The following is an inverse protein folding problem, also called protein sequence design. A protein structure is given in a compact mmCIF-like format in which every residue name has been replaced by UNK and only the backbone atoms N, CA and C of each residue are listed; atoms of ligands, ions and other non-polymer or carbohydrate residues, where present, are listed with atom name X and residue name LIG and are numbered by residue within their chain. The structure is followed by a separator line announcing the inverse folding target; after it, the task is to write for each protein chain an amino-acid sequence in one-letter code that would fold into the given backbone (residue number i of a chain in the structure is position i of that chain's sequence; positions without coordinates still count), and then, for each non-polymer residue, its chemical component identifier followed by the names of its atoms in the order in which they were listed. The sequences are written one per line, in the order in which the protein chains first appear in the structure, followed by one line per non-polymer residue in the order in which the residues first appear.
data_IF_556025945736
#
_entry.id   IF_556025945736
#
_cell.length_a   1.000
_cell.length_b   1.000
_cell.length_c   1.000
_cell.angle_alpha   90.00
_cell.angle_beta   90.00
_cell.angle_gamma   90.00
#
_symmetry.space_group_name_H-M   'P 1'
#
loop_
_entity.id
_entity.type
_entity.pdbx_description
1 polymer ?
#
# COMPACT_ATOMS: atom_id res chain seq x y z
N UNK A 1 -27.71 8.64 -77.09
CA UNK A 1 -27.04 7.18 -77.53
C UNK A 1 -26.32 6.77 -76.15
N UNK A 2 -26.57 6.19 -74.93
CA UNK A 2 -27.73 4.35 -75.60
C UNK A 2 -27.78 3.74 -74.13
N UNK A 3 -28.86 3.16 -74.01
CA UNK A 3 -29.39 1.87 -73.29
C UNK A 3 -27.83 1.26 -71.75
N UNK A 4 -28.52 1.62 -70.92
CA UNK A 4 -28.70 0.81 -69.74
C UNK A 4 -27.98 -0.73 -69.59
N UNK A 5 -27.32 -1.30 -68.71
CA UNK A 5 -27.77 -2.40 -67.81
C UNK A 5 -27.39 -2.27 -66.59
N UNK A 6 -28.17 -2.91 -65.90
CA UNK A 6 -27.60 -3.40 -64.36
C UNK A 6 -28.11 -4.38 -64.08
N UNK A 7 -26.96 -5.40 -63.47
CA UNK A 7 -26.64 -6.66 -62.83
C UNK A 7 -26.09 -6.33 -61.94
N UNK A 8 -25.78 -6.15 -60.62
CA UNK A 8 -25.20 -7.22 -59.24
C UNK A 8 -26.02 -8.23 -58.44
N UNK A 9 -26.05 -9.08 -59.00
CA UNK A 9 -26.81 -10.51 -58.28
C UNK A 9 -25.88 -11.22 -57.26
N UNK A 10 -25.19 -10.39 -55.99
CA UNK A 10 -24.59 -11.74 -54.87
C UNK A 10 -25.21 -11.67 -53.55
N UNK A 11 -26.50 -12.32 -53.46
CA UNK A 11 -26.65 -12.27 -51.65
C UNK A 11 -25.88 -12.79 -51.13
N UNK A 12 -24.63 -12.07 -50.59
CA UNK A 12 -23.68 -12.41 -49.41
C UNK A 12 -24.33 -12.29 -48.24
N UNK A 13 -25.13 -13.32 -47.08
CA UNK A 13 -25.50 -12.99 -46.03
C UNK A 13 -24.00 -13.79 -45.28
N UNK A 14 -23.65 -12.95 -44.98
CA UNK A 14 -22.35 -12.90 -44.01
C UNK A 14 -22.53 -12.74 -42.86
N UNK A 15 -22.80 -13.27 -41.26
CA UNK A 15 -22.31 -13.23 -40.41
C UNK A 15 -23.60 -12.20 -39.39
N UNK A 16 -23.92 -12.82 -38.45
CA UNK A 16 -24.04 -12.70 -37.00
C UNK A 16 -24.16 -13.88 -36.15
N UNK A 17 -23.36 -14.65 -35.63
CA UNK A 17 -22.97 -15.72 -34.93
C UNK A 17 -23.88 -15.39 -33.92
N UNK A 18 -25.34 -15.87 -33.47
CA UNK A 18 -26.35 -15.77 -32.11
C UNK A 18 -25.67 -16.73 -31.67
N UNK A 19 -24.69 -16.50 -30.31
CA UNK A 19 -24.52 -17.55 -29.17
C UNK A 19 -24.28 -16.68 -27.85
N UNK A 20 -24.96 -16.16 -27.61
CA UNK A 20 -24.86 -15.77 -26.00
C UNK A 20 -26.31 -15.39 -25.35
N UNK A 21 -27.11 -16.80 -25.20
CA UNK A 21 -28.55 -16.41 -24.05
C UNK A 21 -28.28 -15.99 -22.70
N UNK A 22 -28.71 -15.05 -22.46
CA UNK A 22 -29.04 -14.54 -20.77
C UNK A 22 -29.27 -16.25 -19.89
N UNK A 23 -28.32 -16.29 -19.09
CA UNK A 23 -28.81 -15.83 -17.75
C UNK A 23 -27.53 -16.43 -16.35
N UNK A 24 -26.98 -15.78 -16.06
CA UNK A 24 -26.49 -15.43 -14.79
C UNK A 24 -26.70 -13.94 -14.49
N UNK A 25 -27.41 -13.13 -13.85
CA UNK A 25 -27.40 -12.24 -12.99
C UNK A 25 -28.57 -12.26 -12.02
N UNK A 26 -28.06 -12.28 -10.97
CA UNK A 26 -26.83 -11.69 -10.08
C UNK A 26 -27.01 -12.44 -8.30
N UNK A 27 -25.71 -12.48 -8.34
CA UNK A 27 -25.61 -12.64 -6.58
C UNK A 27 -24.26 -11.94 -6.12
N UNK A 28 -25.25 -10.86 -5.39
CA UNK A 28 -24.30 -9.86 -4.87
C UNK A 28 -23.08 -10.56 -4.20
N UNK A 29 -22.24 -10.57 -4.01
CA UNK A 29 -20.70 -10.97 -3.35
C UNK A 29 -20.78 -10.11 -2.46
N UNK A 30 -21.68 -10.35 -0.92
CA UNK A 30 -20.98 -10.30 0.22
C UNK A 30 -19.17 -10.33 0.66
N UNK A 31 -18.64 -9.41 0.33
CA UNK A 31 -17.64 -8.84 0.82
C UNK A 31 -17.41 -8.38 2.28
N UNK A 32 -18.18 -8.91 2.55
CA UNK A 32 -17.75 -8.56 4.16
C UNK A 32 -16.36 -9.58 4.56
N UNK A 33 -15.35 -7.91 4.75
CA UNK A 33 -14.01 -7.85 5.66
C UNK A 33 -13.21 -8.34 4.47
N UNK A 34 -13.01 -7.94 3.41
CA UNK A 34 -11.38 -7.94 2.81
C UNK A 34 -10.34 -7.43 4.28
N UNK A 35 -9.29 -7.88 3.70
CA UNK A 35 -8.13 -7.57 5.06
C UNK A 35 -7.58 -6.62 4.02
N UNK A 36 -6.58 -6.06 5.34
CA UNK A 36 -4.98 -5.41 5.03
C UNK A 36 -5.40 -3.75 4.13
N UNK A 37 -5.54 -2.92 4.84
CA UNK A 37 -4.86 -1.60 4.09
C UNK A 37 -4.10 -1.19 4.83
N UNK A 38 -2.78 -1.72 5.42
CA UNK A 38 -1.63 -1.68 5.63
C UNK A 38 -1.59 -0.14 4.76
N UNK A 39 -2.19 0.91 4.66
CA UNK A 39 -2.03 2.29 3.59
C UNK A 39 -1.02 2.61 5.16
N UNK A 40 0.38 2.88 4.53
CA UNK A 40 1.31 3.33 4.67
C UNK A 40 0.74 5.09 4.95
N UNK A 41 0.89 5.45 5.75
CA UNK A 41 0.01 7.09 5.65
C UNK A 41 0.79 7.66 4.72
N UNK A 42 -0.17 8.00 3.67
CA UNK A 42 0.14 8.67 2.91
C UNK A 42 -0.48 10.07 3.61
N UNK A 43 -0.02 11.12 4.22
CA UNK A 43 -0.53 12.30 5.02
C UNK A 43 -0.33 13.35 3.95
N UNK A 44 -1.65 12.75 2.88
CA UNK A 44 -2.18 14.16 1.85
C UNK A 44 -2.58 14.77 2.90
N UNK A 45 -2.31 16.11 1.20
CA UNK A 45 -2.56 17.79 1.72
C UNK A 45 -4.09 18.13 2.30
N UNK A 46 -4.75 16.98 2.71
CA UNK A 46 -6.08 17.06 3.16
C UNK A 46 -6.05 16.24 4.36
N UNK A 47 -5.65 15.94 5.45
CA UNK A 47 -5.78 14.96 6.85
C UNK A 47 -6.29 16.40 7.29
N UNK A 48 -7.49 16.70 8.39
CA UNK A 48 -7.77 16.98 9.35
C UNK A 48 -6.44 17.16 10.55
N UNK A 49 -6.25 17.94 11.44
CA UNK A 49 -5.40 17.93 12.68
C UNK A 49 -5.76 17.38 13.78
N UNK A 50 -7.17 16.79 13.67
CA UNK A 50 -7.55 15.60 14.48
C UNK A 50 -6.99 14.28 14.16
N UNK A 51 -6.71 13.74 12.62
CA UNK A 51 -6.54 12.82 12.09
C UNK A 51 -5.30 12.65 12.33
N UNK A 52 -4.46 13.68 12.56
CA UNK A 52 -2.76 13.48 12.28
C UNK A 52 -2.72 13.31 14.04
N UNK A 53 -3.61 14.18 14.71
CA UNK A 53 -2.80 13.47 16.36
C UNK A 53 -3.33 12.16 16.54
N UNK A 54 -4.32 11.23 16.38
CA UNK A 54 -5.04 10.00 16.01
C UNK A 54 -3.69 9.17 15.86
N UNK A 55 -3.36 9.84 14.10
CA UNK A 55 -2.61 9.16 14.08
C UNK A 55 -1.40 8.70 14.66
N UNK A 56 -0.52 10.09 15.39
CA UNK A 56 0.01 10.52 16.09
C UNK A 56 0.31 9.63 17.40
N UNK A 57 -0.99 9.34 17.89
CA UNK A 57 -1.52 8.52 19.30
C UNK A 57 -1.05 6.56 19.08
N UNK A 58 -1.29 6.43 17.71
CA UNK A 58 -1.42 5.38 17.81
C UNK A 58 -0.04 4.60 17.51
N UNK A 59 0.86 5.66 17.59
CA UNK A 59 2.66 5.37 17.00
C UNK A 59 3.10 5.25 18.59
N UNK A 60 3.08 6.44 19.26
CA UNK A 60 3.61 5.97 20.39
C UNK A 60 2.97 5.21 21.52
N UNK A 61 4.03 4.17 21.98
CA UNK A 61 3.21 2.81 22.81
C UNK A 61 3.15 4.17 24.47
N UNK A 62 1.64 3.93 24.50
CA UNK A 62 1.44 5.09 25.57
C UNK A 62 0.29 3.70 26.44
N UNK A 63 -0.08 3.58 27.08
CA UNK A 63 -0.73 2.71 28.35
C UNK A 63 -2.11 3.32 28.14
N UNK A 64 -2.31 4.53 28.19
CA UNK A 64 -3.46 4.93 28.16
C UNK A 64 -4.42 4.60 26.89
N UNK A 65 -5.09 4.01 26.41
CA UNK A 65 -6.41 4.62 25.15
C UNK A 65 -7.16 5.92 25.07
N UNK A 66 -6.94 6.29 26.82
CA UNK A 66 -8.19 7.36 26.85
C UNK A 66 -7.89 8.77 25.96
N UNK A 67 -8.48 9.47 26.54
CA UNK A 67 -8.11 11.01 25.97
C UNK A 67 -7.28 11.57 26.16
N UNK A 68 -6.33 11.53 26.02
CA UNK A 68 -5.14 11.95 26.21
C UNK A 68 -4.64 13.44 25.15
N UNK A 69 -4.43 14.48 26.14
CA UNK A 69 -4.32 16.01 25.66
C UNK A 69 -3.26 15.79 24.99
N UNK A 70 -3.49 16.83 24.03
CA UNK A 70 -2.34 17.01 23.10
C UNK A 70 -0.40 17.58 23.53
N UNK A 71 -0.76 18.33 24.17
CA UNK A 71 0.47 18.93 25.14
C UNK A 71 1.06 17.43 25.72
N UNK A 72 0.38 16.22 26.66
CA UNK A 72 1.10 15.22 27.28
C UNK A 72 1.33 14.31 26.01
N UNK A 73 0.54 14.19 25.05
CA UNK A 73 1.20 13.39 23.71
C UNK A 73 2.37 13.83 22.95
N UNK A 74 2.77 14.92 23.09
CA UNK A 74 3.60 15.67 22.58
C UNK A 74 5.21 15.52 23.46
N UNK A 75 4.84 15.46 25.21
CA UNK A 75 5.89 15.24 25.82
C UNK A 75 5.77 13.57 25.46
N UNK A 76 5.05 12.60 25.39
CA UNK A 76 5.09 11.13 25.66
C UNK A 76 6.03 10.84 24.54
N UNK A 77 5.99 11.74 22.86
CA UNK A 77 6.30 11.57 21.71
C UNK A 77 7.73 12.05 21.89
N UNK A 78 7.82 12.92 22.30
CA UNK A 78 9.35 13.71 22.53
C UNK A 78 10.12 12.33 23.35
N UNK A 79 9.64 12.03 24.37
CA UNK A 79 10.60 11.15 25.13
C UNK A 79 10.90 9.83 24.38
N UNK A 80 9.66 9.20 23.58
CA UNK A 80 9.37 8.02 22.90
C UNK A 80 10.65 8.23 21.50
N UNK A 81 10.60 9.33 20.81
CA UNK A 81 11.66 9.69 19.88
C UNK A 81 13.58 9.69 20.61
N UNK A 82 13.43 9.95 21.90
CA UNK A 82 14.83 9.57 22.38
C UNK A 82 14.95 8.47 22.77
N UNK A 83 14.04 8.01 23.34
CA UNK A 83 14.34 6.68 23.39
C UNK A 83 14.69 5.80 22.25
N UNK A 84 13.70 5.59 20.90
CA UNK A 84 14.52 4.74 19.65
C UNK A 84 15.83 5.86 18.96
N UNK A 85 15.96 6.35 19.49
CA UNK A 85 17.46 7.26 18.58
C UNK A 85 18.52 6.93 19.61
N UNK A 86 18.32 6.30 20.63
CA UNK A 86 19.23 5.86 21.52
C UNK A 86 19.30 4.40 21.44
N UNK A 87 18.28 3.86 21.22
CA UNK A 87 18.23 1.98 20.94
C UNK A 87 18.77 1.76 19.45
N UNK A 88 18.68 3.19 18.36
CA UNK A 88 19.58 2.57 17.32
C UNK A 88 20.73 2.98 17.27
N UNK A 89 21.35 4.12 18.28
CA UNK A 89 22.84 4.11 18.24
C UNK A 89 23.41 3.33 18.81
N UNK A 90 22.50 2.40 20.00
CA UNK A 90 23.84 1.61 20.71
C UNK A 90 23.44 0.54 19.45
N UNK A 91 22.52 0.03 18.77
CA UNK A 91 22.61 -0.96 17.73
C UNK A 91 23.74 -1.07 16.76
N UNK A 92 24.18 0.45 16.45
CA UNK A 92 25.06 1.13 15.20
C UNK A 92 26.11 0.78 16.23
N UNK A 93 26.65 1.50 17.27
CA UNK A 93 27.79 1.21 18.07
C UNK A 93 27.90 -0.40 18.11
N UNK A 94 27.22 -1.29 18.34
CA UNK A 94 27.07 -2.45 17.86
C UNK A 94 28.00 -3.44 16.91
N UNK A 95 27.25 -3.00 15.86
CA UNK A 95 27.66 -3.14 14.25
C UNK A 95 29.04 -2.76 14.08
N UNK A 96 29.51 -1.09 14.88
CA UNK A 96 30.78 -0.79 14.57
C UNK A 96 31.86 -1.81 14.93
N UNK A 97 31.60 -2.08 16.34
CA UNK A 97 32.37 -2.92 17.05
C UNK A 97 32.62 -4.43 16.41
N UNK A 98 31.40 -4.88 16.06
CA UNK A 98 31.76 -6.23 16.00
C UNK A 98 31.68 -6.97 14.16
N UNK A 99 30.95 -5.73 13.59
CA UNK A 99 31.03 -5.62 12.00
C UNK A 99 32.40 -5.42 11.42
N UNK A 100 33.48 -4.59 11.92
CA UNK A 100 34.75 -4.26 12.20
C UNK A 100 35.58 -5.88 12.40
N UNK A 101 34.83 -6.70 12.76
CA UNK A 101 36.31 -7.97 13.31
C UNK A 101 35.47 -9.15 12.01
N UNK A 102 35.76 -9.24 10.79
CA UNK A 102 35.59 -9.96 9.44
C UNK A 102 37.35 -10.03 9.60
N UNK A 103 37.58 -11.57 10.28
CA UNK A 103 39.01 -12.02 9.46
C UNK A 103 38.93 -11.73 7.85
N UNK A 104 40.15 -11.22 7.53
CA UNK A 104 40.48 -11.20 6.06
C UNK A 104 41.22 -13.05 6.02
N UNK A 105 40.57 -13.84 6.09
CA UNK A 105 40.88 -15.22 6.37
C UNK A 105 40.79 -15.86 4.13
N UNK A 106 41.44 -15.10 3.83
CA UNK A 106 41.28 -15.84 1.96
C UNK A 106 42.57 -14.91 0.94
N UNK A 107 44.14 -14.10 2.22
CA UNK A 107 44.83 -13.92 1.16
C UNK A 107 45.65 -14.71 0.78
N UNK A 108 45.94 -15.88 0.12
CA UNK A 108 47.30 -16.34 -0.29
C UNK A 108 47.01 -17.41 0.22
N UNK A 109 47.08 -18.81 -0.93
CA UNK A 109 47.66 -19.98 -0.59
C UNK A 109 48.08 -20.07 -2.11
N UNK A 110 49.59 -19.94 -2.73
CA UNK A 110 50.03 -20.00 -3.92
C UNK A 110 50.26 -21.63 -4.53
#
# INVERSE_FOLDING_TARGET
MGLKKATSTATATMKKQRRKSSHISRRPSRSEGGGCRSSAAHIDGGASVSDKLEALKNLVPSENNSEIKPDQLFLETADYIVRLKTQVFVLQKLIDFYGSQQPEENRNSV
#
